data_IF_254130659020
#
_entry.id   IF_254130659020
#
_cell.length_a   1.000
_cell.length_b   1.000
_cell.length_c   1.000
_cell.angle_alpha   90.00
_cell.angle_beta   90.00
_cell.angle_gamma   90.00
#
_symmetry.space_group_name_H-M   'P 1'
#
loop_
_entity.id
_entity.type
_entity.pdbx_description
1 polymer ?
#
# COMPACT_ATOMS: atom_id res chain seq x y z
N UNK A 1 -20.47 -14.57 4.08
CA UNK A 1 -19.62 -14.31 4.89
C UNK A 1 -20.20 -12.52 4.61
N UNK A 2 -20.81 -11.74 5.69
CA UNK A 2 -20.69 -10.52 5.58
C UNK A 2 -19.94 -9.71 6.45
N UNK A 3 -19.20 -8.88 5.68
CA UNK A 3 -18.31 -7.75 6.25
C UNK A 3 -19.09 -7.28 7.93
N UNK A 4 -18.21 -7.04 9.22
CA UNK A 4 -18.84 -6.52 9.92
C UNK A 4 -19.21 -4.82 9.84
N UNK A 5 -18.84 -4.12 9.19
CA UNK A 5 -18.93 -2.97 9.48
C UNK A 5 -19.74 -2.58 7.65
N UNK A 6 -20.19 -1.43 8.41
CA UNK A 6 -20.63 -0.85 6.69
C UNK A 6 -19.96 -0.12 5.91
N UNK A 7 -19.90 0.49 4.75
CA UNK A 7 -19.00 0.85 4.16
C UNK A 7 -19.22 2.30 4.71
N UNK A 8 -20.17 2.90 5.21
CA UNK A 8 -20.56 4.50 5.71
C UNK A 8 -19.23 4.19 7.35
N UNK A 9 -19.56 3.34 7.59
CA UNK A 9 -18.64 2.99 9.11
C UNK A 9 -17.34 2.88 8.91
N UNK A 10 -16.73 2.09 7.90
CA UNK A 10 -15.61 2.07 7.50
C UNK A 10 -14.98 3.04 6.74
N UNK A 11 -15.61 4.19 5.86
CA UNK A 11 -15.18 5.15 5.66
C UNK A 11 -14.62 6.65 6.47
N UNK A 12 -15.52 6.19 7.73
CA UNK A 12 -15.52 7.75 8.56
C UNK A 12 -14.24 7.25 9.01
N UNK A 13 -13.52 5.76 9.97
CA UNK A 13 -12.09 5.48 10.12
C UNK A 13 -10.86 5.76 9.27
N UNK A 14 -11.54 5.54 7.90
CA UNK A 14 -10.63 5.88 6.93
C UNK A 14 -10.09 7.46 6.77
N UNK A 15 -11.48 8.42 7.27
CA UNK A 15 -11.21 9.60 7.14
C UNK A 15 -10.50 10.45 8.00
N UNK A 16 -9.76 9.24 9.54
CA UNK A 16 -9.27 9.92 10.25
C UNK A 16 -8.05 9.07 10.53
N UNK A 17 -7.97 7.85 9.81
CA UNK A 17 -6.04 7.36 9.43
C UNK A 17 -5.72 8.48 8.54
N UNK A 18 -6.61 9.06 7.06
CA UNK A 18 -6.06 9.92 6.37
C UNK A 18 -5.66 11.58 7.07
N UNK A 19 -6.59 11.64 7.94
CA UNK A 19 -5.92 12.62 8.89
C UNK A 19 -4.73 13.02 10.00
N UNK A 20 -4.65 11.79 10.11
CA UNK A 20 -3.46 11.50 11.18
C UNK A 20 -2.00 10.78 10.43
N UNK A 21 -2.46 10.49 8.70
CA UNK A 21 -1.36 10.73 7.92
C UNK A 21 -0.57 12.34 7.88
N UNK A 22 -1.42 13.12 7.28
CA UNK A 22 -1.20 14.43 6.93
C UNK A 22 -0.88 15.19 8.47
N UNK A 23 -1.40 14.93 9.60
CA UNK A 23 -0.82 15.65 10.77
C UNK A 23 0.60 15.10 11.03
N UNK A 24 0.57 13.57 11.22
CA UNK A 24 2.11 13.64 11.24
C UNK A 24 3.09 13.65 10.49
N UNK A 25 2.73 13.61 9.44
CA UNK A 25 3.75 14.80 8.15
C UNK A 25 3.84 15.98 8.03
N UNK A 26 3.28 16.49 8.79
CA UNK A 26 3.38 18.03 9.42
C UNK A 26 4.08 18.12 10.16
N UNK A 27 3.79 17.18 11.41
CA UNK A 27 4.68 17.57 12.53
C UNK A 27 6.55 17.26 12.33
N UNK A 28 6.83 16.06 11.68
CA UNK A 28 7.79 15.26 11.07
C UNK A 28 8.68 16.80 10.06
N UNK A 29 7.95 17.51 8.97
CA UNK A 29 8.58 18.42 8.64
C UNK A 29 8.71 19.83 9.54
N UNK A 30 7.84 20.12 10.38
CA UNK A 30 8.10 21.05 10.88
C UNK A 30 9.50 20.49 12.43
N UNK A 31 9.17 19.35 12.97
CA UNK A 31 10.63 19.21 13.33
C UNK A 31 12.33 19.21 12.69
N UNK A 32 11.80 19.07 11.04
CA UNK A 32 13.36 18.61 10.53
C UNK A 32 13.76 20.35 10.70
N UNK A 33 12.57 21.11 10.06
CA UNK A 33 12.73 22.45 10.15
C UNK A 33 12.91 23.05 11.45
N UNK A 34 12.64 22.52 12.36
CA UNK A 34 13.52 23.60 13.67
C UNK A 34 14.68 22.84 13.99
N UNK A 35 15.57 21.88 13.44
CA UNK A 35 17.07 21.11 13.56
C UNK A 35 17.93 21.87 12.71
N UNK A 36 17.25 22.91 11.79
CA UNK A 36 18.35 23.50 10.50
C UNK A 36 18.64 22.23 9.86
N UNK A 37 17.63 21.12 9.35
CA UNK A 37 18.24 20.12 8.28
C UNK A 37 17.43 20.11 7.13
N UNK A 38 17.26 21.64 6.46
CA UNK A 38 16.76 22.00 5.60
C UNK A 38 17.17 21.36 4.39
N UNK A 39 18.19 21.10 3.64
CA UNK A 39 18.76 20.28 2.90
C UNK A 39 19.08 18.28 2.73
N UNK A 40 18.70 17.95 4.35
CA UNK A 40 18.54 16.50 4.15
C UNK A 40 17.23 15.64 3.19
N UNK A 41 16.82 16.28 2.23
CA UNK A 41 15.65 15.73 1.04
C UNK A 41 15.07 15.01 1.90
N UNK A 42 13.87 14.97 0.80
CA UNK A 42 12.37 14.05 1.63
C UNK A 42 13.07 12.80 1.89
N UNK A 43 14.31 11.52 1.88
CA UNK A 43 14.48 10.37 2.38
C UNK A 43 14.05 10.58 3.68
N UNK A 44 14.38 11.56 4.84
CA UNK A 44 14.30 11.48 6.13
C UNK A 44 13.21 11.69 7.01
N UNK A 45 12.25 12.31 5.28
CA UNK A 45 11.00 12.47 6.29
C UNK A 45 10.18 11.06 5.82
N UNK A 46 10.90 10.01 5.35
CA UNK A 46 10.30 8.93 5.23
C UNK A 46 10.79 7.75 6.11
N UNK A 47 11.95 8.19 6.91
CA UNK A 47 12.54 7.44 7.70
C UNK A 47 11.79 6.79 8.98
N UNK A 48 10.28 7.13 9.15
CA UNK A 48 9.85 6.67 10.41
C UNK A 48 8.47 5.52 10.25
N UNK A 49 8.39 5.30 8.93
CA UNK A 49 6.96 4.75 9.00
C UNK A 49 5.43 5.32 9.47
N UNK A 50 5.92 5.64 10.41
CA UNK A 50 4.65 6.24 11.44
C UNK A 50 3.17 6.99 11.16
N UNK A 51 3.58 7.32 9.60
CA UNK A 51 2.41 8.39 9.19
C UNK A 51 1.53 7.37 8.36
N UNK A 52 2.00 5.93 8.35
CA UNK A 52 0.81 5.34 8.02
C UNK A 52 0.58 4.49 8.98
N UNK A 53 0.79 4.10 9.83
CA UNK A 53 0.19 3.80 11.30
C UNK A 53 -1.16 3.66 11.68
N UNK A 54 -1.60 4.60 11.16
CA UNK A 54 -3.36 4.48 11.44
C UNK A 54 -4.04 3.81 10.46
N UNK A 55 -3.62 4.09 9.41
CA UNK A 55 -3.84 2.81 7.88
C UNK A 55 -3.82 1.64 8.04
N UNK A 56 -2.62 1.15 8.81
CA UNK A 56 -2.51 -0.33 9.08
C UNK A 56 -2.95 -0.74 10.43
N UNK A 57 -3.08 -0.10 11.41
CA UNK A 57 -4.61 -0.32 12.29
C UNK A 57 -5.68 -0.01 11.65
N UNK A 58 -6.03 0.33 11.13
CA UNK A 58 -7.19 0.34 10.76
C UNK A 58 -7.81 -1.61 9.92
N UNK A 59 -6.64 -1.74 8.90
CA UNK A 59 -6.96 -2.99 8.47
C UNK A 59 -6.28 -3.85 9.42
N UNK A 60 -5.63 -3.74 10.68
CA UNK A 60 -5.65 -4.93 12.01
C UNK A 60 -6.78 -4.93 12.36
N UNK A 61 -7.79 -4.08 12.57
CA UNK A 61 -8.92 -3.97 13.19
C UNK A 61 -9.99 -4.81 12.75
N UNK A 62 -9.96 -4.59 11.00
CA UNK A 62 -10.48 -5.58 10.35
C UNK A 62 -9.73 -7.15 10.04
N UNK A 63 -9.10 -7.63 10.72
CA UNK A 63 -8.25 -8.69 10.59
C UNK A 63 -8.50 -9.46 12.01
N UNK A 64 -9.00 -8.69 13.28
CA UNK A 64 -9.19 -8.71 14.68
C UNK A 64 -10.69 -9.12 14.39
N UNK A 65 -11.73 -8.42 13.28
CA UNK A 65 -13.09 -8.67 13.34
C UNK A 65 -13.24 -10.15 13.00
N UNK A 66 -12.35 -11.04 12.43
CA UNK A 66 -11.99 -12.44 11.29
C UNK A 66 -11.97 -13.24 12.57
N UNK A 67 -11.39 -12.56 14.04
CA UNK A 67 -11.02 -13.44 15.25
C UNK A 67 -9.58 -13.69 15.24
N UNK A 68 -8.87 -13.44 14.50
CA UNK A 68 -7.04 -13.30 14.67
C UNK A 68 -6.44 -12.17 15.79
N UNK A 69 -5.60 -12.94 16.79
CA UNK A 69 -5.47 -12.21 18.27
C UNK A 69 -3.98 -11.58 18.14
N UNK A 70 -3.37 -10.87 18.18
CA UNK A 70 -2.36 -9.98 18.31
C UNK A 70 -1.32 -10.46 18.70
N UNK A 71 -1.11 -12.17 18.72
CA UNK A 71 0.35 -12.44 18.35
C UNK A 71 0.65 -12.96 17.09
N UNK A 72 -0.90 -13.12 16.52
CA UNK A 72 -0.76 -13.88 14.95
C UNK A 72 -0.77 -12.11 13.83
N UNK A 73 -0.61 -11.58 14.41
CA UNK A 73 -0.76 -10.23 13.45
C UNK A 73 0.57 -9.37 14.07
N UNK A 74 1.35 -9.48 12.31
CA UNK A 74 2.96 -9.20 12.75
C UNK A 74 2.60 -7.34 12.00
N UNK A 75 2.58 -6.17 12.90
CA UNK A 75 2.33 -5.08 12.75
C UNK A 75 3.50 -3.92 13.25
N UNK A 76 4.41 -3.23 12.52
CA UNK A 76 5.33 -2.47 13.42
C UNK A 76 6.53 -3.29 13.70
N UNK A 77 6.20 -4.72 13.89
CA UNK A 77 7.50 -5.96 13.95
C UNK A 77 8.15 -6.49 12.89
N UNK A 78 9.62 -6.68 13.08
CA UNK A 78 10.36 -7.07 11.92
C UNK A 78 10.13 -8.17 11.66
N UNK A 79 9.09 -8.92 11.05
CA UNK A 79 9.27 -10.45 10.53
C UNK A 79 9.33 -10.98 8.86
N UNK A 80 10.54 -11.04 9.03
CA UNK A 80 11.64 -11.27 7.43
C UNK A 80 10.41 -12.37 6.95
N UNK A 81 9.68 -12.47 5.73
CA UNK A 81 9.03 -13.44 5.12
C UNK A 81 10.48 -13.73 4.05
N UNK A 82 10.46 -14.87 3.51
CA UNK A 82 11.45 -15.71 2.83
C UNK A 82 11.10 -14.96 1.36
N UNK A 83 12.19 -14.38 0.84
CA UNK A 83 11.96 -14.67 -0.39
C UNK A 83 12.98 -15.48 -2.06
N UNK A 84 12.59 -15.18 -3.14
CA UNK A 84 12.92 -15.88 -4.28
C UNK A 84 14.67 -15.17 -4.32
N UNK A 85 14.27 -14.01 -5.16
CA UNK A 85 15.67 -13.75 -5.82
C UNK A 85 16.62 -12.62 -4.38
N UNK A 86 15.81 -12.98 -2.95
CA UNK A 86 16.25 -12.00 -2.03
C UNK A 86 16.04 -12.71 -0.79
N UNK A 87 17.04 -13.12 0.37
CA UNK A 87 17.07 -13.91 1.59
C UNK A 87 15.71 -13.88 2.05
N UNK A 88 15.11 -12.47 2.51
CA UNK A 88 14.03 -12.03 3.18
C UNK A 88 13.45 -10.69 2.82
N UNK A 89 12.05 -10.60 2.78
CA UNK A 89 11.96 -9.13 3.27
C UNK A 89 10.46 -8.90 4.01
N UNK A 90 11.22 -7.61 4.76
CA UNK A 90 10.10 -7.21 5.63
C UNK A 90 8.58 -6.35 4.72
N UNK A 91 7.11 -7.22 5.19
CA UNK A 91 6.32 -6.35 4.77
C UNK A 91 5.87 -5.68 6.23
N UNK A 92 4.53 -4.57 5.77
CA UNK A 92 3.96 -3.63 7.01
C UNK A 92 3.25 -4.90 7.99
N UNK A 93 2.27 -5.47 7.52
CA UNK A 93 1.58 -6.28 7.89
C UNK A 93 1.72 -8.01 7.54
N UNK A 94 1.59 -8.70 8.58
CA UNK A 94 1.32 -10.18 8.34
C UNK A 94 0.72 -10.87 9.37
N UNK A 95 -0.20 -11.85 8.72
CA UNK A 95 -1.17 -12.35 9.22
C UNK A 95 -0.78 -14.02 9.12
N UNK A 96 -0.34 -14.59 10.27
CA UNK A 96 0.14 -15.95 10.69
C UNK A 96 -0.44 -16.31 11.64
N UNK A 97 -0.91 -17.70 11.25
CA UNK A 97 -1.32 -18.91 12.62
C UNK A 97 -0.84 -20.28 12.03
N UNK A 98 -0.81 -20.64 13.02
CA UNK A 98 0.03 -22.32 13.24
C UNK A 98 1.15 -22.12 12.13
N UNK A 99 2.05 -21.17 12.51
CA UNK A 99 3.20 -21.21 11.62
C UNK A 99 3.01 -20.91 9.96
N UNK A 100 1.21 -20.68 9.27
CA UNK A 100 1.39 -20.95 7.97
C UNK A 100 1.15 -18.83 7.72
N UNK A 101 1.32 -18.11 6.61
CA UNK A 101 1.50 -17.17 6.03
C UNK A 101 0.26 -16.93 5.46
N UNK A 102 -1.16 -16.22 5.69
CA UNK A 102 -2.18 -15.96 5.31
C UNK A 102 -2.20 -14.59 4.51
N UNK A 103 -1.39 -14.03 5.53
CA UNK A 103 -1.81 -12.20 4.62
C UNK A 103 -0.36 -11.79 4.70
N UNK A 104 -0.15 -10.74 3.76
CA UNK A 104 1.37 -9.75 3.51
C UNK A 104 0.26 -8.75 3.01
N UNK A 105 1.12 -7.52 3.32
CA UNK A 105 0.06 -6.55 2.98
C UNK A 105 1.44 -5.42 2.93
N UNK A 106 1.76 -4.29 2.12
CA UNK A 106 2.83 -3.41 1.48
C UNK A 106 1.61 -2.02 1.65
N UNK A 107 2.19 -1.22 2.76
CA UNK A 107 1.82 0.09 2.58
C UNK A 107 2.72 1.54 2.40
N UNK A 108 2.16 1.84 1.10
CA UNK A 108 3.01 2.81 0.90
C UNK A 108 2.67 4.29 0.43
N UNK A 109 3.54 4.99 0.82
CA UNK A 109 2.65 6.17 0.12
C UNK A 109 3.51 7.42 -0.70
N UNK A 110 3.26 8.33 -1.14
CA UNK A 110 3.85 9.35 -1.99
C UNK A 110 3.64 10.87 -1.85
N UNK A 111 4.41 11.91 -1.29
CA UNK A 111 4.30 13.42 -1.04
C UNK A 111 4.74 13.92 -1.74
N UNK A 112 5.17 14.67 -2.89
CA UNK A 112 6.16 15.07 -3.76
C UNK A 112 6.97 14.20 -4.26
N UNK A 113 7.69 15.05 -5.34
CA UNK A 113 8.93 14.45 -6.26
C UNK A 113 8.44 13.23 -6.96
N UNK A 114 6.81 13.49 -7.55
CA UNK A 114 6.55 12.19 -8.31
C UNK A 114 7.25 11.31 -9.36
N UNK A 115 7.72 12.51 -10.39
CA UNK A 115 8.48 12.29 -11.33
C UNK A 115 9.83 11.19 -11.07
N UNK A 116 10.40 11.60 -9.68
CA UNK A 116 11.80 10.76 -9.47
C UNK A 116 11.03 9.36 -8.94
N UNK A 117 10.23 9.16 -8.44
CA UNK A 117 9.95 8.31 -7.11
C UNK A 117 8.92 6.99 -8.30
N UNK A 118 8.17 7.46 -9.52
CA UNK A 118 7.18 7.02 -9.49
C UNK A 118 7.70 5.44 -10.66
N UNK A 119 8.63 5.63 -11.34
CA UNK A 119 9.52 4.26 -11.80
C UNK A 119 9.78 3.53 -10.44
N UNK A 120 10.57 4.19 -9.42
CA UNK A 120 11.08 3.73 -8.69
C UNK A 120 9.93 2.60 -7.68
N UNK A 121 9.04 3.10 -7.80
CA UNK A 121 7.52 2.42 -7.19
C UNK A 121 6.97 1.35 -7.64
N UNK A 122 7.16 1.40 -9.17
CA UNK A 122 6.59 0.32 -10.00
C UNK A 122 7.72 -0.58 -9.92
N UNK A 123 8.75 -0.21 -10.09
CA UNK A 123 10.13 -1.58 -9.86
C UNK A 123 9.50 -2.46 -8.76
N UNK A 124 9.83 -1.21 -7.40
CA UNK A 124 9.88 -2.25 -6.04
C UNK A 124 8.42 -2.49 -6.30
N UNK A 125 7.21 -2.71 -6.45
CA UNK A 125 5.89 -2.97 -5.66
C UNK A 125 5.82 -4.18 -6.77
N UNK A 126 6.37 -4.28 -8.01
CA UNK A 126 6.35 -5.27 -8.96
C UNK A 126 7.27 -6.68 -8.70
N UNK A 127 8.77 -6.07 -8.59
CA UNK A 127 9.68 -6.93 -7.60
C UNK A 127 9.37 -7.97 -6.60
N UNK A 128 8.84 -6.64 -5.77
CA UNK A 128 8.31 -7.47 -4.66
C UNK A 128 6.96 -8.73 -4.77
N UNK A 129 5.98 -8.37 -5.44
CA UNK A 129 5.10 -9.23 -5.76
C UNK A 129 5.56 -10.80 -6.29
N UNK A 130 7.04 -10.57 -7.63
CA UNK A 130 7.28 -11.47 -8.01
C UNK A 130 8.13 -12.28 -7.32
N UNK A 131 8.69 -11.40 -6.70
CA UNK A 131 9.64 -12.47 -5.53
C UNK A 131 9.14 -13.00 -4.57
N UNK A 132 7.89 -12.91 -4.20
CA UNK A 132 7.00 -13.53 -2.92
C UNK A 132 6.20 -14.89 -3.75
N UNK A 133 5.73 -14.42 -4.94
CA UNK A 133 4.65 -15.69 -5.56
C UNK A 133 5.47 -16.62 -6.33
N UNK A 134 7.22 -16.62 -6.18
CA UNK A 134 8.47 -17.23 -6.93
C UNK A 134 9.02 -18.42 -5.25
N UNK A 135 8.82 -17.36 -4.21
CA UNK A 135 9.02 -17.95 -3.04
C UNK A 135 8.17 -19.13 -2.66
N UNK A 136 6.96 -18.50 -2.53
CA UNK A 136 5.47 -19.45 -2.32
C UNK A 136 5.66 -20.70 -3.60
N UNK A 137 6.05 -20.67 -4.75
CA UNK A 137 5.78 -21.47 -5.59
C UNK A 137 6.63 -22.53 -4.92
N UNK A 138 8.05 -21.94 -4.53
CA UNK A 138 9.36 -23.01 -4.34
C UNK A 138 8.92 -23.61 -3.12
N UNK A 139 7.82 -22.72 -2.15
CA UNK A 139 7.39 -23.87 -0.64
C UNK A 139 8.30 -22.97 0.37
N UNK A 140 8.49 -21.73 0.03
CA UNK A 140 9.78 -21.19 1.06
C UNK A 140 8.74 -20.90 2.28
N UNK A 141 7.36 -20.74 2.57
CA UNK A 141 6.38 -20.95 3.25
C UNK A 141 5.99 -21.92 4.13
N UNK A 142 6.03 -23.11 3.72
CA UNK A 142 5.84 -24.59 4.20
C UNK A 142 4.49 -24.59 4.20
N UNK A 143 3.76 -24.38 3.39
CA UNK A 143 2.66 -24.66 3.66
C UNK A 143 1.50 -24.55 1.99
N UNK A 144 0.91 -25.36 2.00
CA UNK A 144 -0.02 -25.41 0.42
C UNK A 144 -1.16 -24.63 0.47
N UNK A 145 -1.27 -23.47 1.69
CA UNK A 145 -2.42 -22.39 1.75
C UNK A 145 -1.82 -21.10 1.23
N UNK A 146 -2.76 -20.54 0.21
CA UNK A 146 -2.09 -19.72 -0.75
C UNK A 146 -2.47 -18.24 -0.01
N UNK A 147 -1.08 -17.98 0.16
CA UNK A 147 -1.41 -16.50 0.83
C UNK A 147 -1.72 -15.57 0.30
N UNK A 148 -2.71 -14.58 0.84
CA UNK A 148 -3.29 -13.11 0.26
C UNK A 148 -2.41 -11.84 0.39
N UNK A 149 -2.09 -11.46 -0.88
CA UNK A 149 -1.14 -10.16 -0.95
C UNK A 149 -1.88 -9.28 -1.34
N UNK A 150 -1.54 -8.46 -0.34
CA UNK A 150 -2.61 -7.09 -0.48
C UNK A 150 -0.99 -5.39 -1.04
N UNK A 151 -1.86 -4.57 -1.81
CA UNK A 151 -0.75 -3.34 -2.00
C UNK A 151 -1.81 -2.37 -1.34
N UNK A 152 -1.71 -1.85 -0.72
CA UNK A 152 -2.23 0.03 0.01
C UNK A 152 -1.44 1.02 -0.77
N UNK A 153 -1.56 2.03 -1.31
CA UNK A 153 -0.73 3.05 -1.70
C UNK A 153 -1.63 4.68 -1.24
N UNK A 154 -1.10 5.29 -0.58
CA UNK A 154 -1.35 6.87 -0.59
C UNK A 154 -1.24 7.94 -1.35
N UNK A 155 -1.61 8.66 -2.22
CA UNK A 155 -0.99 9.12 -3.13
C UNK A 155 -1.37 10.85 -2.70
N UNK A 156 -0.76 11.96 -2.42
CA UNK A 156 -0.84 13.10 -2.29
C UNK A 156 -1.29 13.86 -3.73
N UNK A 157 -2.78 14.19 -3.39
CA UNK A 157 -3.58 15.44 -4.42
C UNK A 157 -3.03 16.86 -4.65
N UNK A 158 -2.12 16.96 -5.43
CA UNK A 158 -1.83 18.32 -5.89
C UNK A 158 -1.41 18.48 -7.14
N UNK A 159 -1.54 19.75 -7.50
CA UNK A 159 -1.49 20.50 -8.65
C UNK A 159 -0.22 19.61 -9.87
N UNK A 160 0.84 19.67 -9.20
CA UNK A 160 2.01 18.34 -9.44
C UNK A 160 1.78 16.93 -9.94
N UNK A 161 0.90 16.19 -8.82
CA UNK A 161 0.59 15.27 -9.30
C UNK A 161 -0.78 14.99 -10.27
N UNK A 162 -1.70 16.34 -10.08
CA UNK A 162 -2.78 16.58 -11.36
C UNK A 162 -2.11 16.80 -12.97
N UNK A 163 -0.96 17.40 -12.91
CA UNK A 163 -0.39 17.63 -14.28
C UNK A 163 -0.24 16.37 -15.13
N UNK A 164 -0.30 16.75 -16.74
CA UNK A 164 -0.09 15.72 -17.73
C UNK A 164 1.34 15.63 -17.75
N UNK A 165 1.88 14.57 -17.50
CA UNK A 165 3.23 13.95 -17.95
C UNK A 165 3.74 13.96 -19.10
N UNK A 166 4.73 14.96 -19.35
CA UNK A 166 4.84 14.76 -20.72
C UNK A 166 5.43 13.45 -21.23
N UNK A 167 5.57 12.68 -22.44
CA UNK A 167 6.47 11.81 -22.85
C UNK A 167 7.53 12.26 -23.50
N UNK A 168 9.26 11.32 -23.46
CA UNK A 168 9.93 11.25 -24.03
C UNK A 168 9.72 11.21 -25.59
N UNK A 169 10.58 11.46 -26.04
CA UNK A 169 10.61 11.39 -27.77
C UNK A 169 11.29 10.16 -27.45
N UNK A 170 10.76 9.28 -28.34
CA UNK A 170 11.35 8.08 -28.76
C UNK A 170 10.68 7.62 -29.97
N UNK A 171 11.60 6.78 -30.98
CA UNK A 171 11.23 6.21 -32.27
C UNK A 171 10.44 4.47 -31.72
N UNK A 172 10.24 4.47 -30.47
CA UNK A 172 9.28 3.11 -30.16
C UNK A 172 7.73 4.45 -29.51
N UNK A 173 6.72 4.09 -30.29
CA UNK A 173 5.73 4.08 -29.23
C UNK A 173 5.23 3.92 -27.69
N UNK A 174 4.77 4.99 -27.29
CA UNK A 174 4.49 4.50 -25.93
C UNK A 174 3.65 3.74 -26.16
N UNK A 175 2.42 2.69 -25.16
CA UNK A 175 1.22 2.34 -24.71
C UNK A 175 0.27 3.69 -24.68
N UNK A 176 -1.06 3.16 -25.83
CA UNK A 176 -1.91 4.44 -25.77
C UNK A 176 -2.37 4.71 -24.21
N UNK A 177 -2.22 3.56 -23.43
CA UNK A 177 -3.07 4.19 -22.12
C UNK A 177 -2.38 4.91 -21.10
N UNK A 178 -0.94 6.13 -21.65
CA UNK A 178 -0.27 6.67 -21.24
C UNK A 178 -0.17 8.05 -21.70
N UNK A 179 -1.15 8.03 -22.76
CA UNK A 179 -1.12 9.30 -23.13
C UNK A 179 -2.12 10.23 -22.58
N UNK A 180 -1.61 11.62 -22.53
CA UNK A 180 -2.44 12.58 -21.81
C UNK A 180 -2.42 11.94 -20.39
N UNK A 181 -1.37 11.44 -19.46
CA UNK A 181 -1.79 10.65 -18.12
C UNK A 181 -0.60 11.90 -17.67
N UNK A 182 -1.39 12.14 -16.26
CA UNK A 182 -1.24 12.71 -14.74
C UNK A 182 -0.63 11.31 -13.71
N UNK A 183 0.36 11.99 -13.21
CA UNK A 183 0.51 10.88 -11.82
C UNK A 183 -0.28 10.46 -11.20
N UNK A 184 -1.93 10.92 -11.17
CA UNK A 184 -2.36 10.53 -10.47
C UNK A 184 -3.10 9.06 -11.20
N UNK A 185 -3.17 9.76 -12.70
CA UNK A 185 -3.63 8.31 -13.42
C UNK A 185 -2.68 7.29 -13.81
N UNK A 186 -1.35 7.76 -13.94
CA UNK A 186 -0.43 6.40 -13.90
C UNK A 186 -0.31 5.37 -12.66
N UNK A 187 -0.23 6.21 -11.08
CA UNK A 187 -1.04 5.02 -10.10
C UNK A 187 -2.16 4.20 -10.51
N UNK A 188 -3.01 4.85 -10.83
CA UNK A 188 -4.59 4.17 -10.64
C UNK A 188 -4.31 2.95 -11.59
N UNK A 189 -3.46 3.27 -12.97
CA UNK A 189 -3.25 2.02 -14.23
C UNK A 189 -2.06 1.04 -13.36
N UNK A 190 -1.12 1.68 -12.72
CA UNK A 190 -0.50 0.73 -11.86
C UNK A 190 -1.40 -0.41 -11.01
N UNK A 191 -2.28 0.16 -10.02
CA UNK A 191 -2.75 -0.45 -9.11
C UNK A 191 -3.58 -1.75 -9.90
N UNK A 192 -4.44 -1.02 -10.73
CA UNK A 192 -5.24 -1.83 -11.81
C UNK A 192 -4.59 -3.02 -12.49
N UNK A 193 -3.02 -2.44 -13.36
CA UNK A 193 -2.87 -3.79 -13.53
C UNK A 193 -1.56 -5.01 -12.76
N UNK A 194 -1.71 -4.41 -11.77
CA UNK A 194 -1.08 -5.53 -10.22
C UNK A 194 -2.62 -5.98 -10.03
N UNK A 195 -3.73 -6.01 -10.17
CA UNK A 195 -4.92 -6.74 -9.41
C UNK A 195 -4.38 -7.66 -11.11
N UNK A 196 -5.31 -7.09 -12.52
CA UNK A 196 -5.09 -7.59 -13.75
C UNK A 196 -4.03 -9.13 -13.91
N UNK A 197 -2.89 -8.70 -13.54
CA UNK A 197 -1.75 -9.74 -13.71
C UNK A 197 -1.26 -10.73 -12.92
N UNK A 198 -2.36 -10.15 -11.28
CA UNK A 198 -2.51 -11.00 -10.50
C UNK A 198 -0.88 -11.26 -9.45
N UNK A 199 -0.72 -9.76 -9.57
CA UNK A 199 1.03 -9.81 -9.25
C UNK A 199 -0.15 -9.63 -7.40
N UNK A 200 -1.15 -8.90 -7.10
CA UNK A 200 -1.95 -8.70 -5.88
C UNK A 200 -3.03 -9.10 -5.91
N UNK A 201 -3.68 -9.44 -4.76
CA UNK A 201 -5.38 -10.25 -4.73
C UNK A 201 -6.07 -9.05 -4.40
N UNK A 202 -5.37 -7.91 -4.23
CA UNK A 202 -6.02 -6.64 -4.27
C UNK A 202 -5.00 -5.43 -4.11
N UNK A 203 -5.67 -4.33 -4.66
CA UNK A 203 -4.82 -2.98 -4.80
C UNK A 203 -6.02 -1.82 -3.70
N UNK A 204 -5.36 -0.38 -3.38
CA UNK A 204 -6.07 0.03 -3.04
C UNK A 204 -5.28 1.16 -3.28
N UNK A 205 -5.86 2.40 -3.89
CA UNK A 205 -5.21 4.09 -4.05
C UNK A 205 -6.06 4.91 -3.43
N UNK A 206 -5.43 5.41 -2.77
CA UNK A 206 -6.06 6.76 -1.74
C UNK A 206 -5.61 7.50 -2.54
N UNK A 207 -6.41 8.88 -2.80
CA UNK A 207 -5.59 10.01 -3.36
C UNK A 207 -6.11 11.05 -2.28
N UNK A 208 -5.19 11.75 -1.82
CA UNK A 208 -5.82 12.99 -0.58
C UNK A 208 -5.03 14.33 -0.80
N UNK A 209 -5.75 15.08 -0.31
CA UNK A 209 -4.82 16.61 0.06
C UNK A 209 -4.49 16.59 1.23
N UNK A 210 -3.89 17.39 1.56
CA UNK A 210 -2.80 18.10 2.85
C UNK A 210 -4.08 18.66 4.01
N UNK A 211 -5.30 18.58 3.43
CA UNK A 211 -6.38 18.62 4.37
C UNK A 211 -7.09 17.94 4.76
N UNK A 212 -6.67 16.68 4.58
CA UNK A 212 -7.19 15.18 4.48
C UNK A 212 -8.69 15.15 4.22
N UNK A 213 -8.67 15.86 2.79
CA UNK A 213 -10.12 15.10 1.86
C UNK A 213 -9.45 14.25 0.91
N UNK A 214 -9.86 13.13 0.52
CA UNK A 214 -9.53 12.52 -0.14
C UNK A 214 -10.85 12.20 -0.90
N UNK A 215 -10.40 11.13 -1.71
CA UNK A 215 -11.60 10.22 -2.67
C UNK A 215 -10.22 8.55 -3.64
N UNK A 216 -10.98 8.15 -3.73
CA UNK A 216 -10.54 6.98 -4.47
C UNK A 216 -11.05 6.41 -6.16
N UNK A 217 -10.19 6.78 -6.82
CA UNK A 217 -10.49 6.58 -8.23
C UNK A 217 -11.41 5.62 -9.29
N UNK A 218 -11.57 4.65 -8.41
CA UNK A 218 -12.65 3.21 -8.69
C UNK A 218 -12.87 2.94 -7.16
N UNK A 219 -14.13 1.89 -7.41
CA UNK A 219 -14.53 1.26 -6.18
C UNK A 219 -13.44 0.13 -5.97
N UNK A 220 -13.45 -0.92 -7.52
CA UNK A 220 -12.44 -1.78 -7.17
C UNK A 220 -10.77 -1.28 -6.30
N UNK A 221 -10.89 0.13 -6.52
CA UNK A 221 -9.25 0.24 -5.90
C UNK A 221 -9.33 0.99 -4.34
N UNK A 222 -10.59 1.20 -3.95
CA UNK A 222 -11.32 1.90 -2.60
C UNK A 222 -10.69 0.41 -1.77
N UNK A 223 -10.35 1.13 -0.64
CA UNK A 223 -9.44 0.79 0.63
C UNK A 223 -10.56 -0.33 1.01
N UNK A 224 -11.99 0.02 1.38
CA UNK A 224 -13.22 -1.03 1.43
C UNK A 224 -13.62 -1.88 1.01
N UNK A 225 -13.29 -1.98 -0.43
CA UNK A 225 -13.13 -3.24 -1.25
C UNK A 225 -12.16 -4.33 -0.93
N UNK A 226 -10.57 -3.58 -0.97
CA UNK A 226 -9.89 -3.97 -0.14
C UNK A 226 -9.80 -5.04 1.30
N UNK A 227 -10.70 -4.03 2.06
CA UNK A 227 -10.62 -4.39 3.58
C UNK A 227 -11.70 -6.06 3.66
N UNK A 228 -12.98 -5.56 2.86
CA UNK A 228 -13.76 -6.75 2.09
C UNK A 228 -12.95 -8.20 1.73
N UNK A 229 -11.90 -8.14 0.74
CA UNK A 229 -11.33 -8.79 0.07
C UNK A 229 -10.18 -9.65 1.04
N UNK A 230 -9.77 -8.89 1.76
CA UNK A 230 -8.66 -9.35 3.20
C UNK A 230 -9.35 -10.25 4.01
N UNK A 231 -10.59 -9.83 4.23
CA UNK A 231 -11.27 -10.53 5.62
C UNK A 231 -12.20 -11.51 5.05
N UNK A 232 -12.68 -12.06 3.80
CA UNK A 232 -13.56 -13.15 3.36
C UNK A 232 -12.01 -13.96 2.70
N UNK A 233 -10.81 -13.97 2.31
CA UNK A 233 -9.79 -14.43 2.66
C UNK A 233 -8.94 -15.16 3.95
N UNK A 234 -9.07 -14.07 4.78
CA UNK A 234 -8.85 -14.36 6.12
C UNK A 234 -9.49 -15.53 6.79
N UNK A 235 -11.22 -15.25 6.67
CA UNK A 235 -12.33 -15.73 7.05
C UNK A 235 -12.73 -17.63 6.56
N UNK A 236 -12.12 -17.94 5.52
CA UNK A 236 -12.28 -18.99 4.65
C UNK A 236 -11.15 -20.01 5.80
N UNK A 237 -9.99 -18.93 5.77
CA UNK A 237 -8.77 -19.59 5.89
C UNK A 237 -7.91 -19.30 7.74
N UNK A 238 -9.41 -19.33 8.45
CA UNK A 238 -9.31 -19.52 10.00
C UNK A 238 -8.86 -20.53 10.71
#
# INVERSE_FOLDING_TARGET
MEFPWSEEEFNSKLQESVRFYWTTRREQAERQASLGRLDAGHRNEVTGGKHLDALGLLLMSVIREVGFTHQEIWFNKTLPVPGYYRAQKKWDICVIRNGILLAAIELKSQSGSFGNNFNNRSEEVIGSARDFWLAYREQAFHSMVQPWLGYCFLLEDSEKSSEIVKLANSPLPTMAVFNNTSYKDRYKILCERLILERDYNAAALIISKKDASFYEPSKELGLFHFACALYKHLKVNQ
#
